data_IF_868818464976
#
_entry.id   IF_868818464976
#
_cell.length_a   1.000
_cell.length_b   1.000
_cell.length_c   1.000
_cell.angle_alpha   90.00
_cell.angle_beta   90.00
_cell.angle_gamma   90.00
#
_symmetry.space_group_name_H-M   'P 1'
#
loop_
_entity.id
_entity.type
_entity.pdbx_description
1 polymer ?
#
# COMPACT_ATOMS: atom_id res chain seq x y z
N UNK A 1 8.05 -17.65 -14.43
CA UNK A 1 7.90 -16.54 -14.06
C UNK A 1 8.01 -15.86 -13.38
N UNK A 2 8.04 -14.64 -13.38
CA UNK A 2 8.45 -13.64 -11.81
C UNK A 2 6.81 -13.25 -11.23
N UNK A 3 6.16 -13.51 -10.08
CA UNK A 3 5.08 -13.10 -9.56
C UNK A 3 5.06 -12.08 -8.56
N UNK A 4 4.30 -11.29 -8.78
CA UNK A 4 4.23 -9.72 -8.10
C UNK A 4 3.55 -9.61 -7.32
N UNK A 5 3.32 -9.93 -5.94
CA UNK A 5 2.13 -9.25 -5.18
C UNK A 5 2.30 -8.47 -4.16
N UNK A 6 1.36 -7.38 -3.82
CA UNK A 6 1.64 -6.38 -3.11
C UNK A 6 -0.13 -5.62 -2.57
N UNK A 7 -0.08 -4.63 -1.58
CA UNK A 7 -1.33 -4.43 -0.80
C UNK A 7 -1.09 -3.06 -1.46
N UNK A 8 -2.53 -2.53 -1.23
CA UNK A 8 -2.87 -1.12 -0.91
C UNK A 8 -3.72 -0.77 0.44
N UNK A 9 -3.45 0.01 0.50
CA UNK A 9 -4.09 0.54 2.30
C UNK A 9 -5.08 2.03 1.97
N UNK A 10 -5.92 1.72 2.93
CA UNK A 10 -7.13 2.78 2.66
C UNK A 10 -7.22 2.90 4.01
N UNK A 11 -7.23 4.06 4.83
CA UNK A 11 -7.16 4.54 6.18
C UNK A 11 -8.16 5.60 6.34
N UNK A 12 -9.09 5.47 7.06
CA UNK A 12 -9.84 6.58 6.89
C UNK A 12 -10.05 6.53 8.68
N UNK A 13 -10.03 8.00 9.17
CA UNK A 13 -9.97 8.81 10.86
C UNK A 13 -11.78 8.92 10.93
N UNK A 14 -11.77 9.09 12.16
CA UNK A 14 -13.14 9.66 12.71
C UNK A 14 -13.69 10.95 12.28
N UNK A 15 -13.06 11.29 11.31
CA UNK A 15 -13.57 12.61 10.41
C UNK A 15 -13.90 12.47 9.09
N UNK A 16 -13.84 10.95 8.74
CA UNK A 16 -13.57 10.79 7.36
C UNK A 16 -12.94 11.54 6.31
N UNK A 17 -11.58 11.43 6.87
CA UNK A 17 -10.33 11.77 6.02
C UNK A 17 -9.68 10.70 5.70
N UNK A 18 -8.98 10.92 4.53
CA UNK A 18 -8.06 9.53 4.40
C UNK A 18 -6.63 10.22 4.13
N UNK A 19 -5.90 9.16 4.74
CA UNK A 19 -4.59 9.30 4.85
C UNK A 19 -3.83 8.61 3.75
N UNK A 20 -2.84 10.12 3.05
CA UNK A 20 -2.51 9.96 1.71
C UNK A 20 -0.63 10.60 1.67
N UNK A 21 -0.03 9.87 1.07
CA UNK A 21 1.36 9.78 1.09
C UNK A 21 1.94 10.60 -0.35
N UNK A 22 2.72 11.26 0.04
CA UNK A 22 3.40 12.06 -0.81
C UNK A 22 4.60 11.07 -1.66
N UNK A 23 4.33 11.27 -2.08
CA UNK A 23 5.60 9.89 -3.46
C UNK A 23 6.22 10.59 -4.68
N UNK A 24 7.13 10.16 -4.75
CA UNK A 24 7.99 10.36 -6.31
C UNK A 24 9.98 10.34 -5.97
N UNK A 25 10.16 9.61 -7.04
CA UNK A 25 12.23 9.40 -6.83
C UNK A 25 12.55 10.89 -6.57
N UNK A 26 13.94 10.98 -6.82
CA UNK A 26 14.76 12.18 -7.02
C UNK A 26 14.94 12.42 -7.97
N UNK A 27 14.08 13.65 -8.83
CA UNK A 27 14.55 14.43 -9.58
C UNK A 27 12.61 14.77 -10.08
N UNK A 28 11.86 13.98 -9.76
CA UNK A 28 10.33 13.44 -10.22
C UNK A 28 9.29 14.58 -9.37
N UNK A 29 8.44 15.23 -10.19
CA UNK A 29 7.36 15.83 -9.18
C UNK A 29 6.97 14.40 -8.36
N UNK A 30 6.61 14.88 -7.01
CA UNK A 30 5.81 14.39 -6.09
C UNK A 30 4.34 14.24 -5.88
N UNK A 31 3.75 13.35 -5.88
CA UNK A 31 2.13 12.82 -6.01
C UNK A 31 1.78 12.37 -4.84
N UNK A 32 0.62 13.00 -5.02
CA UNK A 32 -0.07 11.81 -3.73
C UNK A 32 -0.90 11.31 -4.07
N UNK A 33 -0.68 9.78 -3.57
CA UNK A 33 -1.19 8.58 -2.89
C UNK A 33 -1.29 7.97 -2.06
N UNK A 34 -2.44 7.16 -2.19
CA UNK A 34 -2.42 5.91 -1.13
C UNK A 34 -1.73 5.18 -0.95
N UNK A 35 -0.74 5.02 0.55
CA UNK A 35 0.20 3.80 0.32
C UNK A 35 -0.28 2.84 -0.27
N UNK A 36 1.35 2.23 -0.21
CA UNK A 36 0.78 0.90 -1.33
C UNK A 36 2.16 0.45 -1.41
N UNK A 37 2.25 -0.68 -1.02
CA UNK A 37 3.77 -1.56 -1.39
C UNK A 37 3.74 -2.77 -1.63
N UNK A 38 4.88 -3.58 -1.87
CA UNK A 38 5.72 -4.86 -2.57
C UNK A 38 5.31 -5.33 -0.91
N UNK A 39 4.38 -6.93 -1.18
CA UNK A 39 4.94 -7.99 -0.56
C UNK A 39 6.16 -8.16 -0.20
N UNK A 40 6.91 -8.08 1.11
CA UNK A 40 8.00 -8.56 1.13
C UNK A 40 8.16 -9.71 2.19
N UNK A 41 9.31 -10.53 2.09
CA UNK A 41 9.09 -11.56 3.07
C UNK A 41 8.31 -12.99 2.86
N UNK A 42 7.80 -13.75 3.95
CA UNK A 42 7.29 -14.48 4.02
C UNK A 42 5.83 -14.53 4.28
N UNK A 43 5.59 -12.46 4.49
CA UNK A 43 4.56 -11.77 4.92
C UNK A 43 3.04 -11.83 4.54
N UNK A 44 1.97 -12.31 4.96
CA UNK A 44 0.38 -12.05 5.15
C UNK A 44 0.20 -10.29 4.61
N UNK A 45 -0.76 -10.24 3.73
CA UNK A 45 -1.25 -9.50 3.28
C UNK A 45 -1.37 -8.68 4.15
N UNK A 46 -2.19 -8.59 5.48
CA UNK A 46 -2.61 -8.15 6.41
C UNK A 46 -1.12 -7.33 7.33
N UNK A 47 -0.11 -8.02 7.07
CA UNK A 47 0.84 -7.88 8.27
C UNK A 47 1.92 -6.78 7.49
N UNK A 48 2.01 -6.67 5.95
CA UNK A 48 2.31 -5.90 5.08
C UNK A 48 1.42 -4.55 5.53
N UNK A 49 0.17 -4.78 4.92
CA UNK A 49 0.00 -3.18 5.72
C UNK A 49 0.04 -2.40 6.65
N UNK A 50 0.01 -3.01 7.82
CA UNK A 50 0.16 -2.64 9.18
C UNK A 50 1.44 -2.36 9.39
N UNK A 51 2.44 -2.95 8.45
CA UNK A 51 4.04 -2.37 8.74
C UNK A 51 4.41 -1.33 7.63
N UNK A 52 3.49 -1.38 6.51
CA UNK A 52 4.20 0.03 5.53
C UNK A 52 3.27 1.08 5.89
N UNK A 53 2.20 1.00 6.58
CA UNK A 53 1.82 2.34 7.35
C UNK A 53 2.35 2.86 8.15
N UNK A 54 3.10 1.80 9.23
CA UNK A 54 4.21 2.28 10.12
C UNK A 54 5.18 3.17 9.65
N UNK A 55 5.77 2.31 8.65
CA UNK A 55 7.19 2.67 8.46
C UNK A 55 7.08 3.98 7.58
N UNK A 56 6.15 4.27 6.34
CA UNK A 56 6.02 5.04 5.55
C UNK A 56 5.05 6.60 6.57
N UNK A 57 4.91 6.50 7.36
CA UNK A 57 3.75 7.72 8.02
C UNK A 57 4.53 7.48 9.91
N UNK A 58 4.49 6.36 10.62
CA UNK A 58 4.39 6.57 11.88
C UNK A 58 2.94 6.31 12.25
N UNK A 59 2.13 5.79 12.11
CA UNK A 59 0.73 5.43 12.63
C UNK A 59 0.74 4.21 12.92
N UNK A 60 0.13 3.90 13.88
CA UNK A 60 -0.18 2.56 13.98
C UNK A 60 -2.00 2.39 13.65
N UNK A 61 -2.20 1.11 13.27
CA UNK A 61 -3.35 0.90 12.29
C UNK A 61 -3.84 -0.36 12.88
N UNK A 62 -5.51 -0.65 12.79
CA UNK A 62 -6.30 -1.75 13.09
C UNK A 62 -6.47 -2.20 11.92
N UNK A 63 -6.49 -3.33 11.32
CA UNK A 63 -6.97 -4.07 10.18
C UNK A 63 -8.38 -4.24 10.39
N UNK A 64 -9.39 -3.46 9.41
CA UNK A 64 -10.96 -3.58 9.35
C UNK A 64 -11.08 -4.61 8.50
N UNK A 65 -11.03 -4.14 7.36
CA UNK A 65 -11.63 -5.33 6.45
C UNK A 65 -10.53 -5.60 5.34
N UNK A 66 -10.63 -6.66 4.33
CA UNK A 66 -10.22 -6.93 3.09
C UNK A 66 -11.10 -6.38 2.28
N UNK A 67 -11.05 -5.01 1.17
CA UNK A 67 -11.99 -4.34 0.33
C UNK A 67 -11.73 -5.25 -0.83
N UNK A 68 -10.61 -5.57 -1.46
CA UNK A 68 -10.45 -6.23 -2.18
C UNK A 68 -9.57 -6.76 -2.97
N UNK A 69 -9.19 -8.18 -3.94
CA UNK A 69 -8.52 -8.75 -4.39
C UNK A 69 -7.97 -8.86 -5.52
N UNK A 70 -7.06 -8.76 -6.30
CA UNK A 70 -7.31 -8.87 -7.67
C UNK A 70 -5.89 -9.80 -8.40
N UNK A 71 -6.23 -10.54 -9.00
CA UNK A 71 -5.23 -11.12 -9.78
C UNK A 71 -4.94 -11.15 -11.17
N UNK A 72 -3.90 -10.16 -11.53
CA UNK A 72 -3.64 -10.12 -12.96
C UNK A 72 -2.73 -11.24 -13.70
N UNK A 73 -2.87 -11.81 -14.46
CA UNK A 73 -1.72 -12.73 -14.94
C UNK A 73 -1.01 -12.59 -16.20
N UNK A 74 -1.05 -11.16 -16.88
CA UNK A 74 -0.52 -11.02 -17.98
C UNK A 74 -0.28 -9.42 -17.44
N UNK A 75 1.28 -9.49 -17.40
CA UNK A 75 1.76 -7.48 -16.96
C UNK A 75 2.85 -7.26 -18.27
N UNK A 76 2.43 -6.22 -19.06
CA UNK A 76 3.21 -6.31 -19.75
C UNK A 76 3.76 -5.41 -19.45
N UNK A 77 5.37 -5.27 -18.62
CA UNK A 77 5.89 -4.26 -18.07
C UNK A 77 7.13 -3.55 -19.81
N UNK A 78 6.07 -2.49 -20.11
CA UNK A 78 7.28 -1.50 -20.96
C UNK A 78 8.19 -1.13 -20.60
#
# INVERSE_FOLDING_TARGET
MKKWFGSVEICINDHAELLMVLQGKSGETKTWSIPSRKLENNETFSECCIREINEETGYDVQLVEEVYKIFHTRFIIF
#
